data_IF_939364519262
#
_entry.id   IF_939364519262
#
_cell.length_a   1.000
_cell.length_b   1.000
_cell.length_c   1.000
_cell.angle_alpha   90.00
_cell.angle_beta   90.00
_cell.angle_gamma   90.00
#
_symmetry.space_group_name_H-M   'P 1'
#
loop_
_entity.id
_entity.type
_entity.pdbx_description
1 polymer ?
#
# COMPACT_ATOMS: atom_id res chain seq x y z
N UNK A 1 -49.78 35.99 22.58
CA UNK A 1 -47.85 35.87 22.93
C UNK A 1 -47.60 34.66 22.55
N UNK A 2 -46.93 34.18 21.90
CA UNK A 2 -46.09 33.40 21.50
C UNK A 2 -44.69 33.14 21.63
N UNK A 3 -44.15 32.58 22.18
CA UNK A 3 -42.51 32.49 22.85
C UNK A 3 -42.33 31.69 21.31
N UNK A 4 -41.06 32.61 21.19
CA UNK A 4 -40.09 31.50 19.90
C UNK A 4 -39.08 31.40 20.35
N UNK A 5 -38.91 29.88 20.60
CA UNK A 5 -37.68 29.86 20.82
C UNK A 5 -36.54 29.86 20.00
N UNK A 6 -35.57 30.78 20.44
CA UNK A 6 -34.50 31.22 19.78
C UNK A 6 -33.48 29.95 20.01
N UNK A 7 -33.43 28.86 18.81
CA UNK A 7 -32.39 27.73 19.19
C UNK A 7 -30.98 28.48 18.43
N UNK A 8 -30.33 28.71 19.62
CA UNK A 8 -28.90 29.98 19.25
C UNK A 8 -28.31 28.90 18.18
N UNK A 9 -27.00 29.19 17.71
CA UNK A 9 -25.73 28.57 17.13
C UNK A 9 -25.01 28.43 18.08
N UNK A 10 -24.39 27.04 17.94
CA UNK A 10 -23.50 26.99 18.84
C UNK A 10 -22.21 26.94 18.15
N UNK A 11 -21.55 27.55 17.91
CA UNK A 11 -20.03 27.92 17.96
C UNK A 11 -18.92 26.68 18.91
N UNK A 12 -19.60 25.33 18.02
CA UNK A 12 -18.60 24.71 19.03
C UNK A 12 -17.47 23.92 18.12
N UNK A 13 -15.94 23.96 18.50
CA UNK A 13 -15.03 23.14 17.99
C UNK A 13 -16.29 21.72 18.70
N UNK A 14 -16.35 21.14 17.69
CA UNK A 14 -17.18 19.97 18.37
C UNK A 14 -15.71 18.68 18.55
N UNK A 15 -15.37 18.79 19.29
CA UNK A 15 -14.95 17.34 19.75
C UNK A 15 -15.60 16.59 19.15
N UNK A 16 -15.27 15.57 17.94
CA UNK A 16 -15.58 14.64 17.33
C UNK A 16 -16.64 13.64 18.74
N UNK A 17 -17.90 13.38 17.98
CA UNK A 17 -18.93 12.74 18.61
C UNK A 17 -18.17 11.35 18.99
N UNK A 18 -18.13 11.05 20.47
CA UNK A 18 -17.39 10.07 20.65
C UNK A 18 -17.73 8.69 19.74
N UNK A 19 -17.28 8.48 18.80
CA UNK A 19 -17.47 7.81 17.34
C UNK A 19 -16.76 5.95 18.02
N UNK A 20 -17.60 5.30 16.73
CA UNK A 20 -16.96 3.94 16.89
C UNK A 20 -15.46 4.02 17.03
N UNK A 21 -14.83 3.07 17.80
CA UNK A 21 -13.51 2.62 18.72
C UNK A 21 -12.35 3.23 17.24
N UNK A 22 -11.61 4.06 18.01
CA UNK A 22 -10.24 4.73 17.46
C UNK A 22 -9.35 3.59 16.79
N UNK A 23 -9.92 2.34 16.69
CA UNK A 23 -9.17 1.35 16.16
C UNK A 23 -8.87 1.09 14.79
N UNK A 24 -9.22 2.44 13.97
CA UNK A 24 -9.14 2.51 12.38
C UNK A 24 -8.66 3.58 11.82
N UNK A 25 -7.74 4.00 12.75
CA UNK A 25 -6.94 5.36 12.33
C UNK A 25 -5.37 5.05 11.93
N UNK A 26 -5.38 6.27 10.84
CA UNK A 26 -3.97 6.12 10.35
C UNK A 26 -3.20 7.28 10.98
N UNK A 27 -1.51 6.97 11.88
CA UNK A 27 -0.94 7.79 12.04
C UNK A 27 0.31 7.61 11.80
N UNK A 28 0.87 8.92 11.52
CA UNK A 28 2.41 8.96 11.23
C UNK A 28 3.35 9.21 12.57
N UNK A 29 4.61 9.03 13.12
CA UNK A 29 5.30 8.90 14.06
C UNK A 29 6.58 9.18 12.75
N UNK A 30 7.23 10.72 13.70
CA UNK A 30 8.14 10.80 13.18
C UNK A 30 9.83 10.72 13.56
N UNK A 31 10.23 9.96 14.19
CA UNK A 31 11.30 9.46 15.09
C UNK A 31 11.04 8.16 15.81
N UNK A 32 11.53 7.24 15.59
CA UNK A 32 11.29 6.81 14.21
C UNK A 32 10.05 7.13 13.33
N UNK A 33 10.66 6.99 11.87
CA UNK A 33 9.44 6.80 10.98
C UNK A 33 8.89 5.67 11.64
N UNK A 34 7.12 5.86 11.71
CA UNK A 34 6.49 4.96 11.70
C UNK A 34 4.70 5.18 11.23
N UNK A 35 3.89 4.67 10.70
CA UNK A 35 2.65 4.56 10.30
C UNK A 35 2.32 3.31 11.08
N UNK A 36 1.32 4.23 11.76
CA UNK A 36 0.22 3.33 12.20
C UNK A 36 -0.76 3.10 11.40
N UNK A 37 -1.49 1.83 11.48
CA UNK A 37 -2.78 1.68 10.85
C UNK A 37 -3.77 0.47 11.07
N UNK A 38 -4.94 1.09 11.68
CA UNK A 38 -5.28 -0.39 12.65
C UNK A 38 -4.68 -0.83 13.78
N UNK A 39 -4.97 -1.79 14.16
CA UNK A 39 -3.73 -2.70 14.58
C UNK A 39 -2.38 -3.14 14.34
N UNK A 40 -1.70 -2.29 13.13
CA UNK A 40 -0.30 -2.29 12.93
C UNK A 40 0.31 -1.66 13.19
N UNK A 41 1.43 -1.66 12.64
CA UNK A 41 2.44 -0.46 12.87
C UNK A 41 3.85 -0.54 11.39
N UNK A 42 3.46 0.18 10.86
CA UNK A 42 5.05 -0.08 9.93
C UNK A 42 6.14 1.00 10.37
N UNK A 43 7.31 0.44 10.09
CA UNK A 43 8.37 1.03 10.88
C UNK A 43 9.41 1.10 10.04
N UNK A 44 10.00 2.46 9.37
CA UNK A 44 10.88 2.65 8.53
C UNK A 44 12.02 3.16 9.33
N UNK A 45 13.19 2.56 8.30
CA UNK A 45 14.57 2.59 8.55
C UNK A 45 15.34 4.31 9.50
N UNK A 46 15.96 3.96 10.80
CA UNK A 46 15.81 5.68 11.26
C UNK A 46 17.73 6.11 10.51
N UNK A 47 18.33 4.70 9.69
CA UNK A 47 19.60 5.14 8.98
C UNK A 47 19.44 5.81 8.16
N UNK A 48 20.02 7.11 7.79
CA UNK A 48 19.53 7.72 6.31
C UNK A 48 20.24 7.19 5.26
N UNK A 49 20.93 6.15 5.24
CA UNK A 49 21.16 5.32 3.85
C UNK A 49 20.24 4.63 3.52
N UNK A 50 19.41 4.49 4.36
CA UNK A 50 18.20 3.32 3.51
C UNK A 50 17.07 3.41 4.38
N UNK A 51 16.30 4.45 4.52
CA UNK A 51 15.08 4.61 5.14
C UNK A 51 14.15 3.77 4.49
N UNK A 52 14.20 2.58 3.73
CA UNK A 52 13.22 1.33 3.93
C UNK A 52 12.57 1.12 5.15
N UNK A 53 11.04 0.32 4.60
CA UNK A 53 10.73 -0.15 5.98
C UNK A 53 11.80 -1.30 6.63
N UNK A 54 11.90 -1.59 8.10
CA UNK A 54 12.45 -2.50 8.73
C UNK A 54 11.57 -3.45 9.53
N UNK A 55 10.30 -2.82 10.38
CA UNK A 55 9.52 -3.81 10.75
C UNK A 55 8.28 -3.76 10.35
N UNK A 56 7.57 -4.37 10.82
CA UNK A 56 5.81 -4.89 10.75
C UNK A 56 5.34 -4.98 11.92
N UNK A 57 4.89 -4.64 12.74
CA UNK A 57 4.21 -5.13 14.12
C UNK A 57 2.72 -4.57 14.40
N UNK A 58 1.93 -5.86 15.27
CA UNK A 58 1.19 -5.59 15.47
C UNK A 58 0.95 -4.87 16.76
N UNK A 59 -0.34 -4.78 17.29
CA UNK A 59 -0.65 -4.08 18.29
C UNK A 59 -0.38 -4.42 19.64
N UNK A 60 0.11 -5.88 19.67
CA UNK A 60 0.42 -6.77 20.52
C UNK A 60 1.77 -7.41 20.81
N UNK A 61 2.73 -6.56 19.80
CA UNK A 61 4.08 -6.25 19.88
C UNK A 61 4.81 -7.75 19.07
N UNK A 62 4.17 -8.37 18.15
CA UNK A 62 4.36 -9.38 17.09
C UNK A 62 5.04 -8.71 15.80
N UNK A 63 6.25 -9.52 15.47
CA UNK A 63 6.70 -8.73 14.39
C UNK A 63 6.67 -9.97 13.44
N UNK A 64 5.79 -9.48 12.37
CA UNK A 64 5.11 -10.40 10.89
C UNK A 64 6.17 -10.40 10.17
N UNK A 65 7.41 -9.69 10.33
CA UNK A 65 8.68 -9.86 8.83
C UNK A 65 9.75 -9.99 10.13
N UNK A 66 10.36 -11.42 8.76
CA UNK A 66 11.94 -11.27 9.19
C UNK A 66 12.62 -10.99 7.80
N UNK A 67 14.12 -10.35 7.87
CA UNK A 67 14.61 -9.89 6.98
C UNK A 67 15.34 -11.33 5.99
N UNK A 68 15.26 -11.18 4.96
CA UNK A 68 15.00 -12.47 4.20
C UNK A 68 16.78 -13.44 4.63
N UNK A 69 17.43 -12.69 5.47
CA UNK A 69 18.88 -12.92 5.49
C UNK A 69 19.83 -12.02 6.18
N UNK A 70 20.87 -12.27 6.52
CA UNK A 70 21.72 -11.21 7.75
C UNK A 70 21.79 -9.80 6.54
N UNK A 71 21.57 -9.99 5.76
CA UNK A 71 22.75 -8.74 4.62
C UNK A 71 20.91 -7.97 4.01
N UNK A 72 19.89 -8.20 4.49
CA UNK A 72 18.97 -7.41 3.70
C UNK A 72 17.70 -7.05 5.45
N UNK A 73 18.01 -5.61 5.28
CA UNK A 73 17.82 -4.73 6.36
C UNK A 73 16.12 -4.35 5.89
N UNK A 74 15.34 -4.77 4.86
CA UNK A 74 13.87 -4.25 4.46
C UNK A 74 12.71 -5.40 4.34
N UNK A 75 12.15 -4.85 4.79
CA UNK A 75 10.86 -5.73 5.00
C UNK A 75 10.56 -5.60 3.28
N UNK A 76 10.29 -4.99 2.28
CA UNK A 76 10.11 -4.43 1.17
C UNK A 76 10.91 -3.25 0.14
N UNK A 77 11.14 -4.07 -0.79
CA UNK A 77 12.00 -3.07 -1.58
C UNK A 77 12.25 -3.41 -2.93
N UNK A 78 13.11 -2.86 -3.82
CA UNK A 78 13.60 -2.93 -5.23
C UNK A 78 14.49 -3.79 -5.01
N UNK A 79 14.49 -5.12 -5.76
CA UNK A 79 15.90 -5.56 -5.64
C UNK A 79 16.52 -5.93 -7.50
N UNK A 80 17.88 -6.00 -7.41
CA UNK A 80 18.67 -6.55 -8.69
C UNK A 80 19.23 -7.92 -8.45
N UNK A 81 18.59 -8.51 -9.39
CA UNK A 81 19.06 -10.08 -10.10
C UNK A 81 19.44 -10.41 -11.30
N UNK A 82 20.23 -11.22 -11.35
CA UNK A 82 21.31 -12.39 -10.10
C UNK A 82 21.67 -11.83 -9.08
N UNK A 83 21.02 -11.88 -8.07
CA UNK A 83 21.27 -11.38 -6.46
C UNK A 83 22.31 -11.29 -6.30
N UNK A 84 22.82 -10.40 -7.26
CA UNK A 84 24.16 -8.81 -6.45
C UNK A 84 23.31 -8.06 -5.65
N UNK A 85 23.22 -8.54 -4.26
CA UNK A 85 22.93 -7.58 -2.86
C UNK A 85 22.86 -6.25 -3.32
N UNK A 86 22.65 -5.02 -3.85
CA UNK A 86 22.92 -3.56 -4.04
C UNK A 86 23.01 -3.44 -2.35
N UNK A 87 23.41 -3.74 -1.32
CA UNK A 87 23.52 -3.73 -0.25
C UNK A 87 24.94 -4.27 0.25
N UNK A 88 25.57 -4.31 -0.70
CA UNK A 88 27.40 -4.85 -0.91
C UNK A 88 28.16 -3.31 -1.61
N UNK A 89 28.42 -2.35 -0.77
CA UNK A 89 29.18 -1.18 -1.50
C UNK A 89 28.84 0.02 -0.66
N UNK A 90 29.39 0.73 0.36
CA UNK A 90 28.75 2.00 0.99
C UNK A 90 27.25 2.07 1.27
N UNK A 91 27.02 3.17 2.18
CA UNK A 91 25.71 3.34 2.67
C UNK A 91 25.26 4.06 1.42
N UNK A 92 23.67 4.06 1.05
CA UNK A 92 22.92 4.24 0.20
C UNK A 92 22.38 6.02 0.88
N UNK A 93 21.84 6.63 -0.04
CA UNK A 93 20.88 7.50 0.42
C UNK A 93 19.31 7.12 0.85
N UNK A 94 18.48 7.94 1.14
CA UNK A 94 16.78 7.71 1.33
C UNK A 94 16.64 9.03 1.53
N UNK A 95 15.23 9.42 1.18
CA UNK A 95 14.48 10.65 1.56
C UNK A 95 12.85 10.19 1.47
N UNK A 96 12.56 10.48 2.71
CA UNK A 96 11.70 10.71 3.04
C UNK A 96 10.58 11.41 2.86
N UNK A 97 9.63 11.60 2.14
CA UNK A 97 8.29 11.99 2.11
C UNK A 97 6.54 11.93 2.69
N UNK A 98 6.49 12.62 3.38
CA UNK A 98 4.84 12.09 3.83
C UNK A 98 3.88 12.91 2.97
N UNK A 99 3.40 12.26 2.27
CA UNK A 99 2.80 12.68 0.69
C UNK A 99 1.66 13.11 1.41
N UNK A 100 0.90 12.09 1.76
CA UNK A 100 -0.69 12.07 2.92
C UNK A 100 -0.11 11.86 4.65
N UNK A 101 -0.76 12.84 5.33
CA UNK A 101 -1.18 12.56 6.89
C UNK A 101 -2.52 12.85 6.97
N UNK A 102 -3.18 11.26 7.33
CA UNK A 102 -4.49 11.71 7.77
C UNK A 102 -4.91 9.88 8.26
N UNK A 103 -5.97 10.54 8.62
CA UNK A 103 -6.85 9.37 9.45
C UNK A 103 -7.16 8.02 8.58
N UNK A 104 -7.93 8.48 7.66
CA UNK A 104 -8.62 7.92 5.99
C UNK A 104 -7.30 7.09 5.74
N UNK A 105 -6.27 7.58 5.10
CA UNK A 105 -5.47 6.84 4.32
C UNK A 105 -4.03 7.86 5.06
N UNK A 106 -3.29 7.06 4.76
CA UNK A 106 -1.80 8.09 4.91
C UNK A 106 -1.08 7.35 3.65
N UNK A 107 0.13 8.34 3.05
CA UNK A 107 0.59 8.04 2.01
C UNK A 107 2.39 8.34 2.33
N UNK A 108 2.99 7.77 2.49
CA UNK A 108 4.57 8.55 2.54
C UNK A 108 5.55 7.33 1.29
N UNK A 109 6.16 8.40 0.59
CA UNK A 109 6.84 8.19 0.13
C UNK A 109 8.35 8.01 0.14
N UNK A 110 9.09 7.19 -0.59
CA UNK A 110 10.63 6.98 -0.33
C UNK A 110 11.01 7.30 -2.01
N UNK A 111 11.85 8.23 -1.96
CA UNK A 111 13.23 7.84 -2.90
C UNK A 111 14.22 7.59 -2.43
N UNK A 112 14.72 6.51 -3.13
CA UNK A 112 15.67 5.87 -2.88
C UNK A 112 17.31 5.83 -3.97
N UNK A 113 18.60 5.88 -3.40
CA UNK A 113 19.29 5.43 -3.93
C UNK A 113 20.44 5.05 -3.27
N UNK A 114 20.66 3.47 -4.22
CA UNK A 114 20.93 2.20 -3.67
C UNK A 114 22.24 2.15 -4.32
N UNK A 115 23.71 2.34 -3.89
CA UNK A 115 25.15 1.53 -4.23
C UNK A 115 25.24 0.63 -4.32
N UNK A 116 26.13 0.04 -5.90
CA UNK A 116 25.79 -1.12 -6.02
C UNK A 116 27.29 -1.18 -6.89
N UNK A 117 28.19 -2.20 -6.50
CA UNK A 117 29.85 -2.42 -7.56
C UNK A 117 29.58 -3.70 -8.59
N UNK A 118 30.18 -3.09 -9.70
CA UNK A 118 30.55 -4.49 -10.74
C UNK A 118 32.04 -4.12 -11.24
N UNK A 119 32.32 -4.82 -12.25
CA UNK A 119 33.57 -4.44 -12.64
C UNK A 119 34.45 -3.55 -12.98
N UNK A 120 33.36 -2.80 -14.01
CA UNK A 120 33.81 -1.74 -14.17
C UNK A 120 33.90 -0.35 -13.35
N UNK A 121 33.37 -0.54 -12.26
CA UNK A 121 33.18 0.86 -11.01
C UNK A 121 31.97 0.92 -9.92
N UNK A 122 31.94 1.76 -8.92
CA UNK A 122 30.44 1.84 -8.61
C UNK A 122 29.20 2.50 -9.93
N UNK A 123 28.18 2.05 -9.51
CA UNK A 123 27.12 2.14 -10.01
C UNK A 123 25.89 2.20 -8.80
N UNK A 124 24.80 2.70 -9.29
CA UNK A 124 23.30 3.25 -8.74
C UNK A 124 22.23 2.75 -8.83
N UNK A 125 21.45 1.87 -8.07
CA UNK A 125 19.77 2.02 -8.10
C UNK A 125 19.04 3.41 -7.51
N UNK A 126 18.78 3.99 -8.70
CA UNK A 126 18.04 4.78 -8.26
C UNK A 126 16.54 4.49 -7.86
N UNK A 127 15.25 5.22 -7.40
CA UNK A 127 13.90 5.22 -7.51
C UNK A 127 13.24 5.49 -6.49
N UNK A 128 11.97 5.84 -6.60
CA UNK A 128 11.25 6.05 -5.52
C UNK A 128 9.45 4.76 -5.59
N UNK A 129 9.73 4.86 -3.97
CA UNK A 129 8.65 3.68 -3.75
C UNK A 129 7.48 4.33 -3.05
N UNK A 130 6.32 4.22 -3.15
CA UNK A 130 5.22 4.71 -2.39
C UNK A 130 4.79 3.77 -1.54
N UNK A 131 4.09 4.12 -0.42
CA UNK A 131 3.43 2.85 0.32
C UNK A 131 1.87 4.10 0.53
N UNK A 132 1.15 3.68 0.50
CA UNK A 132 -0.41 4.06 1.00
C UNK A 132 -1.25 2.71 1.80
N UNK A 133 -1.41 3.71 3.26
CA UNK A 133 -1.86 2.71 4.36
C UNK A 133 -3.03 3.02 4.37
N UNK A 134 -3.80 2.09 4.14
CA UNK A 134 -5.45 1.61 4.74
C UNK A 134 -5.55 1.09 6.46
N UNK A 135 -6.85 1.56 6.85
CA UNK A 135 -7.28 1.25 8.70
C UNK A 135 -7.70 0.03 8.23
N UNK A 136 -8.00 -0.80 7.42
CA UNK A 136 -8.36 -2.40 7.04
C UNK A 136 -7.06 -3.10 7.02
N UNK A 137 -6.21 -2.66 7.21
CA UNK A 137 -4.58 -3.39 7.26
C UNK A 137 -3.92 -3.77 6.02
N UNK A 138 -4.82 -3.23 5.09
CA UNK A 138 -4.59 -2.94 3.59
C UNK A 138 -3.24 -1.94 3.48
N UNK A 139 -1.91 -2.21 2.49
CA UNK A 139 -0.78 -1.86 2.22
C UNK A 139 -1.11 -1.80 0.55
N UNK A 140 -0.87 -0.20 0.04
CA UNK A 140 -0.53 -0.57 -1.28
C UNK A 140 0.91 -0.05 -1.67
N UNK A 141 1.65 0.12 -2.27
CA UNK A 141 3.13 -0.08 -2.57
C UNK A 141 2.94 0.33 -4.47
N UNK A 142 3.32 0.86 -4.90
CA UNK A 142 3.59 1.28 -6.53
C UNK A 142 5.29 2.22 -5.96
N UNK A 143 5.86 0.90 -6.49
CA UNK A 143 7.49 1.65 -7.28
C UNK A 143 7.41 2.06 -8.47
N UNK A 144 7.88 3.46 -8.58
CA UNK A 144 8.40 4.20 -10.26
C UNK A 144 9.86 4.45 -10.07
N UNK A 145 9.85 5.42 -11.73
CA UNK A 145 11.50 5.92 -12.01
C UNK A 145 12.72 4.69 -12.01
N UNK A 146 12.32 3.70 -11.84
CA UNK A 146 13.35 2.69 -11.18
C UNK A 146 14.26 2.57 -12.41
N UNK A 147 16.16 3.12 -12.17
CA UNK A 147 16.71 3.23 -12.73
C UNK A 147 18.14 2.66 -12.34
N UNK A 148 18.52 1.51 -13.11
CA UNK A 148 19.99 1.28 -12.54
C UNK A 148 21.25 1.83 -13.63
N UNK A 149 22.11 1.99 -12.96
CA UNK A 149 23.29 2.56 -13.73
C UNK A 149 23.88 1.25 -14.97
N UNK A 150 24.95 1.65 -15.57
CA UNK A 150 25.18 0.84 -16.52
C UNK A 150 25.42 -0.58 -16.08
N UNK A 151 24.81 -1.74 -16.20
CA UNK A 151 25.23 -3.38 -15.86
C UNK A 151 25.70 -3.89 -17.43
N UNK A 152 26.79 -4.08 -17.51
CA UNK A 152 26.96 -4.63 -18.44
C UNK A 152 26.67 -6.00 -19.14
N UNK A 153 26.09 -6.25 -20.37
CA UNK A 153 25.95 -7.74 -20.72
C UNK A 153 26.68 -8.58 -20.51
N UNK A 154 27.81 -8.60 -19.62
CA UNK A 154 28.64 -9.62 -19.83
C UNK A 154 28.89 -9.39 -18.15
N UNK A 155 29.33 -10.93 -17.35
CA UNK A 155 28.84 -10.51 -16.09
C UNK A 155 30.29 -9.48 -15.19
N UNK A 156 29.47 -9.34 -14.25
CA UNK A 156 30.21 -9.13 -13.07
C UNK A 156 29.78 -8.26 -11.93
N UNK A 157 28.45 -8.16 -11.69
CA UNK A 157 28.47 -7.64 -10.47
C UNK A 157 27.62 -9.00 -9.79
N UNK A 158 28.14 -10.05 -9.27
CA UNK A 158 27.85 -11.09 -8.71
C UNK A 158 28.20 -11.98 -7.35
N UNK A 159 27.43 -12.53 -6.65
CA UNK A 159 27.55 -13.26 -5.21
C UNK A 159 27.17 -14.34 -6.08
N UNK A 160 27.66 -14.64 -6.96
CA UNK A 160 27.47 -16.28 -7.54
C UNK A 160 27.57 -16.58 -9.12
N UNK A 161 27.87 -17.37 -9.49
CA UNK A 161 28.09 -18.20 -10.65
C UNK A 161 27.34 -18.07 -11.41
N UNK A 162 27.28 -17.85 -12.31
CA UNK A 162 26.31 -16.97 -13.91
C UNK A 162 25.96 -16.53 -14.74
N UNK A 163 26.03 -16.77 -16.13
CA UNK A 163 26.08 -16.07 -16.92
C UNK A 163 24.04 -15.26 -17.40
N UNK A 164 23.45 -15.17 -15.80
CA UNK A 164 22.04 -14.84 -15.78
C UNK A 164 22.50 -12.98 -16.43
N UNK A 165 21.00 -12.90 -17.16
CA UNK A 165 20.58 -11.22 -17.44
C UNK A 165 20.46 -10.69 -16.37
N UNK A 166 20.81 -9.13 -16.10
CA UNK A 166 19.97 -8.84 -15.17
C UNK A 166 18.30 -8.13 -15.03
N UNK A 167 17.80 -8.23 -14.23
CA UNK A 167 16.58 -8.16 -13.88
C UNK A 167 16.17 -6.95 -12.47
N UNK A 168 15.33 -6.09 -12.34
CA UNK A 168 15.06 -5.59 -11.32
C UNK A 168 13.73 -6.27 -10.49
N UNK A 169 13.81 -6.35 -9.58
CA UNK A 169 12.61 -7.03 -8.88
C UNK A 169 11.72 -6.66 -7.71
N UNK A 170 9.87 -6.53 -7.70
CA UNK A 170 9.80 -5.79 -6.33
C UNK A 170 9.70 -6.68 -5.20
N UNK A 171 9.54 -6.78 -3.92
CA UNK A 171 9.72 -8.00 -2.92
C UNK A 171 8.31 -7.34 -1.70
N UNK A 172 8.40 -8.31 -1.18
CA UNK A 172 7.57 -8.46 0.24
C UNK A 172 8.45 -9.26 0.72
N UNK A 173 8.88 -9.32 2.20
CA UNK A 173 9.60 -10.19 2.97
C UNK A 173 9.04 -10.58 4.36
N UNK A 174 8.49 -11.92 4.56
CA UNK A 174 7.63 -12.14 5.75
C UNK A 174 8.12 -13.43 6.51
N UNK A 175 8.18 -13.59 7.79
CA UNK A 175 8.14 -14.83 8.69
C UNK A 175 7.07 -16.20 7.93
N UNK A 176 7.17 -16.68 7.47
CA UNK A 176 6.06 -17.49 7.01
C UNK A 176 6.13 -19.14 7.91
N UNK A 177 5.10 -19.17 8.34
CA UNK A 177 4.84 -20.63 9.28
C UNK A 177 4.10 -21.47 8.34
N UNK A 178 2.98 -20.92 7.53
CA UNK A 178 2.34 -22.06 6.21
C UNK A 178 2.29 -21.13 5.37
N UNK A 179 2.29 -21.35 4.05
CA UNK A 179 1.91 -20.45 2.98
C UNK A 179 0.41 -21.28 2.53
N UNK A 180 -0.12 -20.40 1.90
CA UNK A 180 -1.24 -20.49 1.61
C UNK A 180 -1.96 -19.99 -0.15
N UNK A 181 -2.11 -21.60 -0.83
CA UNK A 181 -3.20 -21.10 -1.97
C UNK A 181 -3.84 -20.22 -2.00
N UNK A 182 -4.76 -19.27 -2.96
CA UNK A 182 -5.88 -18.51 -3.19
C UNK A 182 -7.40 -19.27 -2.24
N UNK A 183 -6.93 -20.81 -2.46
CA UNK A 183 -8.12 -21.66 -2.02
C UNK A 183 -8.42 -22.44 -0.45
N UNK A 184 -7.11 -21.76 0.09
CA UNK A 184 -6.82 -22.21 1.08
C UNK A 184 -5.88 -23.43 1.27
N UNK A 185 -5.34 -23.90 0.15
CA UNK A 185 -4.67 -25.02 0.21
C UNK A 185 -3.10 -25.22 0.63
N UNK A 186 -2.74 -25.55 1.34
CA UNK A 186 -1.13 -25.86 1.84
C UNK A 186 -0.37 -25.27 0.85
N UNK A 187 0.60 -25.07 0.57
CA UNK A 187 1.08 -24.55 -0.29
C UNK A 187 2.56 -25.62 -0.20
N UNK A 188 3.12 -26.43 -1.03
CA UNK A 188 4.60 -26.62 -0.46
C UNK A 188 5.62 -25.64 -0.60
N UNK A 189 6.41 -25.37 -0.05
CA UNK A 189 7.87 -24.69 0.25
C UNK A 189 8.30 -24.35 -1.26
N UNK A 190 8.35 -23.24 -1.91
CA UNK A 190 8.85 -22.96 -3.18
C UNK A 190 8.01 -23.21 -4.16
N UNK A 191 6.58 -23.95 -3.81
CA UNK A 191 5.50 -23.63 -5.21
C UNK A 191 5.19 -21.92 -5.77
N UNK A 192 5.27 -22.09 -6.80
CA UNK A 192 4.72 -20.91 -6.99
C UNK A 192 3.57 -19.80 -7.49
N UNK A 193 3.32 -18.99 -7.21
CA UNK A 193 2.43 -17.84 -7.83
C UNK A 193 1.92 -16.78 -7.16
N UNK A 194 1.52 -16.13 -8.02
CA UNK A 194 1.14 -14.33 -8.03
C UNK A 194 0.55 -13.93 -7.20
N UNK A 195 -0.36 -14.47 -6.34
CA UNK A 195 -1.36 -14.31 -5.07
C UNK A 195 -1.39 -15.52 -4.21
N UNK A 196 -1.42 -14.85 -3.34
CA UNK A 196 -1.86 -16.56 -2.03
C UNK A 196 -1.22 -15.42 -0.80
N UNK A 197 -1.35 -16.35 0.06
CA UNK A 197 -1.37 -15.39 1.88
C UNK A 197 0.00 -16.47 2.36
N UNK A 198 0.46 -15.86 3.38
CA UNK A 198 1.05 -16.45 4.28
C UNK A 198 0.42 -16.15 5.86
N UNK A 199 0.70 -17.71 7.07
CA UNK A 199 0.41 -17.47 7.71
C UNK A 199 1.24 -17.20 8.63
N UNK A 200 0.96 -16.02 9.47
CA UNK A 200 2.69 -15.32 10.40
C UNK A 200 1.87 -15.37 11.80
N UNK A 201 2.05 -16.56 12.54
CA UNK A 201 1.53 -16.62 14.32
C UNK A 201 -0.16 -16.63 13.98
N UNK A 202 -0.86 -15.71 14.68
CA UNK A 202 -2.15 -15.78 14.41
C UNK A 202 -3.32 -14.94 13.45
N UNK A 203 -2.07 -14.62 12.90
CA UNK A 203 -2.22 -13.16 11.66
C UNK A 203 -2.38 -14.38 9.93
N UNK A 204 -3.09 -13.86 9.21
CA UNK A 204 -2.92 -13.79 7.23
C UNK A 204 -2.46 -13.36 6.65
N UNK A 205 -1.52 -12.94 6.18
CA UNK A 205 -1.11 -11.94 4.89
C UNK A 205 -1.43 -12.50 3.38
N UNK A 206 -1.75 -12.05 2.58
CA UNK A 206 -2.75 -11.71 1.49
C UNK A 206 -1.50 -11.05 1.07
N UNK A 207 -0.87 -11.74 -0.07
CA UNK A 207 -0.03 -10.45 -1.44
C UNK A 207 -0.25 -10.57 -2.79
N UNK A 208 -0.57 -9.37 -3.34
CA UNK A 208 -0.77 -9.90 -5.04
C UNK A 208 0.50 -8.79 -5.68
N UNK A 209 1.04 -9.11 -6.64
CA UNK A 209 1.63 -8.04 -7.61
C UNK A 209 0.56 -7.78 -8.77
N UNK A 210 1.19 -7.23 -9.69
CA UNK A 210 0.75 -6.59 -10.94
C UNK A 210 1.16 -8.03 -11.69
N UNK A 211 0.97 -7.48 -13.22
CA UNK A 211 0.78 -8.60 -14.18
C UNK A 211 2.14 -9.71 -14.32
N UNK A 212 3.31 -9.46 -14.24
CA UNK A 212 4.34 -10.13 -14.66
C UNK A 212 5.58 -10.12 -14.01
N UNK A 213 4.75 -12.16 -13.88
CA UNK A 213 5.71 -13.03 -12.49
C UNK A 213 6.91 -13.52 -13.15
N UNK A 214 7.80 -13.62 -12.19
CA UNK A 214 8.87 -15.11 -12.31
C UNK A 214 9.51 -14.76 -10.58
N UNK A 215 9.79 -15.96 -9.73
CA UNK A 215 10.04 -16.04 -8.92
C UNK A 215 11.85 -16.30 -8.42
N UNK A 216 12.00 -16.09 -7.21
CA UNK A 216 13.26 -16.51 -6.33
C UNK A 216 13.27 -17.12 -4.74
N UNK A 217 13.95 -18.14 -4.96
CA UNK A 217 14.02 -19.22 -3.56
C UNK A 217 14.72 -19.06 -2.87
N UNK A 218 14.92 -18.99 -1.66
CA UNK A 218 15.66 -19.34 -0.28
C UNK A 218 14.99 -18.60 1.38
N UNK A 219 14.96 -19.31 2.11
CA UNK A 219 15.01 -19.29 3.30
C UNK A 219 14.06 -18.63 4.27
N UNK A 220 13.64 -17.41 3.96
CA UNK A 220 12.86 -16.75 3.99
C UNK A 220 11.66 -15.78 2.97
N UNK A 221 10.38 -15.62 2.86
CA UNK A 221 9.89 -16.17 2.04
C UNK A 221 10.01 -14.35 1.21
N UNK A 222 10.92 -14.21 0.50
CA UNK A 222 10.88 -12.89 -0.32
C UNK A 222 10.38 -12.99 -1.73
N UNK A 223 8.94 -12.82 -1.52
CA UNK A 223 8.10 -12.93 -2.72
C UNK A 223 9.13 -12.25 -4.12
N UNK A 224 9.69 -12.30 -4.86
CA UNK A 224 10.35 -11.29 -5.43
C UNK A 224 10.10 -11.50 -6.89
N UNK A 225 9.12 -10.52 -7.98
CA UNK A 225 8.95 -9.96 -9.03
C UNK A 225 9.52 -9.68 -10.26
N UNK A 226 9.86 -10.85 -11.33
CA UNK A 226 10.51 -10.35 -12.14
C UNK A 226 9.70 -9.14 -13.46
N UNK A 227 10.17 -8.08 -13.08
CA UNK A 227 9.76 -7.20 -14.48
C UNK A 227 10.26 -7.05 -15.60
N UNK A 228 9.73 -7.66 -16.47
CA UNK A 228 10.64 -7.83 -17.70
C UNK A 228 12.09 -8.01 -17.74
N UNK A 229 12.31 -9.06 -18.70
CA UNK A 229 13.51 -9.23 -19.77
C UNK A 229 14.17 -7.98 -20.89
N UNK A 230 13.95 -6.65 -20.03
CA UNK A 230 14.11 -6.22 -20.74
C UNK A 230 16.00 -5.89 -20.53
N UNK A 231 16.66 -5.58 -21.58
CA UNK A 231 17.88 -5.69 -21.42
C UNK A 231 18.32 -4.36 -20.00
N UNK A 232 18.64 -4.21 -19.10
CA UNK A 232 18.81 -2.93 -18.33
C UNK A 232 19.73 -1.76 -19.55
N UNK A 233 20.20 -1.69 -20.57
CA UNK A 233 20.57 -0.81 -21.60
C UNK A 233 19.38 0.06 -22.14
N UNK A 234 17.86 -0.54 -21.81
CA UNK A 234 16.76 0.34 -21.97
C UNK A 234 17.12 1.40 -20.39
N UNK A 235 17.32 2.44 -20.59
CA UNK A 235 16.97 3.79 -19.95
C UNK A 235 15.33 4.38 -19.18
N UNK A 236 14.72 3.54 -20.00
CA UNK A 236 13.20 3.71 -19.37
C UNK A 236 13.11 3.53 -18.19
N UNK A 237 12.17 4.64 -17.51
CA UNK A 237 12.08 4.37 -16.36
C UNK A 237 10.92 3.11 -15.89
N UNK A 238 10.91 2.50 -14.98
CA UNK A 238 10.16 1.13 -14.93
C UNK A 238 9.33 1.67 -13.54
N UNK A 239 8.07 0.93 -13.90
CA UNK A 239 6.99 1.04 -12.44
C UNK A 239 6.30 -0.40 -12.51
N UNK A 240 6.49 -0.72 -11.02
CA UNK A 240 5.95 -2.12 -10.40
C UNK A 240 4.52 -1.40 -9.33
N UNK A 241 3.33 -2.24 -9.42
CA UNK A 241 2.76 -2.16 -8.51
C UNK A 241 2.56 -3.69 -7.40
N UNK A 242 2.63 -3.33 -6.20
CA UNK A 242 1.99 -4.44 -5.48
C UNK A 242 1.08 -4.29 -4.12
N UNK A 243 0.70 -5.40 -3.23
CA UNK A 243 -0.19 -4.78 -2.47
C UNK A 243 -0.49 -5.97 -1.53
N UNK A 244 -0.62 -5.72 0.38
CA UNK A 244 -0.71 -6.36 1.03
C UNK A 244 -2.06 -6.29 1.87
N UNK A 245 -2.74 -7.07 2.62
CA UNK A 245 -3.62 -7.48 3.15
C UNK A 245 -3.59 -8.03 4.00
N UNK A 246 -3.21 -7.57 5.68
CA UNK A 246 -3.12 -8.11 6.78
C UNK A 246 -4.50 -8.15 7.86
N UNK A 247 -4.87 -9.59 8.36
CA UNK A 247 -5.63 -9.77 9.13
C UNK A 247 -5.60 -10.59 10.03
N UNK A 248 -6.18 -11.22 11.67
CA UNK A 248 -6.22 -12.12 12.33
C UNK A 248 -6.88 -13.33 11.38
N UNK A 249 -5.90 -14.44 11.86
CA UNK A 249 -6.10 -15.81 10.74
C UNK A 249 -7.45 -16.22 10.74
N UNK A 250 -8.13 -15.78 12.76
CA UNK A 250 -9.62 -16.71 12.89
C UNK A 250 -10.47 -15.60 12.26
N UNK A 251 -11.50 -16.76 11.47
CA UNK A 251 -12.44 -16.19 10.72
C UNK A 251 -12.24 -15.69 9.57
N UNK A 252 -11.10 -15.71 8.92
CA UNK A 252 -10.81 -15.29 7.64
C UNK A 252 -10.19 -15.87 6.42
N UNK A 253 -10.57 -16.47 4.69
CA UNK A 253 -9.77 -16.98 4.48
C UNK A 253 -9.11 -16.75 3.55
N UNK A 254 -8.11 -17.10 2.67
CA UNK A 254 -7.10 -16.48 1.95
C UNK A 254 -7.67 -15.62 0.94
N UNK A 255 -8.71 -16.80 0.49
CA UNK A 255 -9.43 -16.28 -0.64
C UNK A 255 -10.35 -14.60 -0.52
N UNK A 256 -10.82 -14.69 0.80
CA UNK A 256 -11.53 -13.13 1.08
C UNK A 256 -10.94 -12.09 1.02
N UNK A 257 -9.19 -12.53 1.79
CA UNK A 257 -8.24 -11.53 1.93
C UNK A 257 -7.60 -11.29 0.52
N UNK A 258 -7.08 -11.75 -0.10
CA UNK A 258 -6.95 -11.23 -1.32
C UNK A 258 -8.32 -10.80 -2.37
N UNK A 259 -9.72 -10.85 -1.79
CA UNK A 259 -10.43 -9.96 -2.73
C UNK A 259 -10.49 -8.43 -2.16
N UNK A 260 -9.45 -8.03 -0.79
CA UNK A 260 -8.97 -6.95 -0.40
C UNK A 260 -7.95 -6.23 -1.27
N UNK A 261 -7.13 -6.84 -1.82
CA UNK A 261 -6.14 -6.58 -2.77
C UNK A 261 -6.67 -6.19 -4.60
N UNK A 262 -8.08 -6.28 -4.55
CA UNK A 262 -8.42 -6.23 -6.09
C UNK A 262 -9.26 -4.87 -5.99
N UNK A 263 -9.51 -3.72 -6.73
CA UNK A 263 -9.67 -2.73 -6.59
C UNK A 263 -10.32 -2.67 -8.06
N UNK A 264 -11.85 -2.93 -8.00
CA UNK A 264 -12.88 -2.85 -9.26
C UNK A 264 -13.30 -1.73 -9.76
N UNK A 265 -13.12 -1.55 -10.97
CA UNK A 265 -13.85 -0.15 -11.18
C UNK A 265 -15.23 0.63 -10.87
N UNK A 266 -14.67 1.82 -10.18
CA UNK A 266 -15.97 2.59 -9.48
C UNK A 266 -16.47 3.58 -10.40
N UNK A 267 -17.53 3.52 -10.45
CA UNK A 267 -18.09 4.51 -10.82
C UNK A 267 -18.53 5.51 -9.95
N UNK A 268 -18.32 7.00 -10.22
CA UNK A 268 -18.80 8.51 -9.57
C UNK A 268 -19.71 8.86 -10.15
N UNK A 269 -20.77 9.27 -10.12
CA UNK A 269 -21.78 9.73 -11.29
C UNK A 269 -21.90 9.11 -12.36
N UNK A 270 -21.81 9.90 -13.43
CA UNK A 270 -21.37 9.42 -14.94
C UNK A 270 -20.17 8.61 -15.03
N UNK A 271 -18.93 9.21 -14.19
CA UNK A 271 -17.47 8.53 -14.44
C UNK A 271 -17.04 7.33 -14.46
N UNK A 272 -15.98 6.79 -14.65
CA UNK A 272 -14.88 5.80 -14.14
C UNK A 272 -14.00 6.16 -13.45
N UNK A 273 -13.92 6.52 -12.14
CA UNK A 273 -13.00 6.77 -11.47
C UNK A 273 -11.43 5.97 -11.54
N UNK A 274 -10.26 6.56 -11.55
CA UNK A 274 -8.95 6.09 -11.76
C UNK A 274 -8.39 5.30 -10.65
N UNK A 275 -7.57 4.36 -10.67
CA UNK A 275 -6.99 3.87 -8.94
C UNK A 275 -5.75 4.30 -9.49
N UNK A 276 -4.98 4.62 -8.27
CA UNK A 276 -3.95 5.42 -7.82
C UNK A 276 -3.23 4.88 -6.34
N UNK A 277 -2.36 4.01 -6.31
CA UNK A 277 -2.21 2.88 -5.15
C UNK A 277 -2.94 2.68 -4.28
N UNK A 278 -4.56 2.16 -4.67
CA UNK A 278 -4.89 2.08 -3.36
C UNK A 278 -6.64 2.85 -3.55
N UNK A 279 -6.28 4.30 -4.18
CA UNK A 279 -7.12 5.56 -3.91
C UNK A 279 -7.88 5.39 -4.88
N UNK A 280 -9.40 5.67 -5.26
CA UNK A 280 -10.29 5.70 -6.47
C UNK A 280 -9.86 7.81 -6.60
N UNK A 281 -9.97 8.00 -7.56
CA UNK A 281 -9.30 9.51 -8.01
C UNK A 281 -10.73 9.74 -8.95
N UNK A 282 -11.45 10.73 -8.44
CA UNK A 282 -12.60 11.08 -9.58
C UNK A 282 -12.23 13.04 -9.78
N UNK A 283 -11.95 12.93 -11.09
CA UNK A 283 -11.47 14.36 -11.59
C UNK A 283 -12.61 15.15 -11.99
N UNK A 284 -14.07 14.83 -11.63
CA UNK A 284 -15.28 15.84 -11.24
C UNK A 284 -15.25 16.35 -10.57
N UNK A 285 -15.76 18.06 -10.91
CA UNK A 285 -16.47 18.49 -9.95
C UNK A 285 -17.97 18.58 -9.34
N UNK A 286 -18.04 18.04 -8.67
CA UNK A 286 -19.23 17.86 -7.69
C UNK A 286 -19.82 18.87 -7.18
N UNK A 287 -21.03 19.70 -7.61
CA UNK A 287 -21.78 20.89 -6.88
C UNK A 287 -22.70 20.34 -6.53
N UNK A 288 -23.09 19.26 -6.45
CA UNK A 288 -24.44 18.24 -6.32
C UNK A 288 -24.61 17.19 -6.02
N UNK A 289 -25.60 16.54 -5.52
CA UNK A 289 -25.36 15.38 -5.29
C UNK A 289 -25.02 14.19 -6.11
N UNK A 290 -24.19 13.41 -6.09
CA UNK A 290 -23.69 12.16 -6.96
C UNK A 290 -23.58 11.29 -6.41
N UNK A 291 -23.78 9.98 -7.01
CA UNK A 291 -23.81 8.60 -6.63
C UNK A 291 -22.58 7.85 -7.16
N UNK A 292 -22.13 7.22 -6.09
CA UNK A 292 -20.82 6.36 -6.08
C UNK A 292 -21.45 4.67 -5.87
N UNK A 293 -21.52 3.93 -6.92
CA UNK A 293 -21.44 1.90 -7.48
C UNK A 293 -19.87 1.36 -7.57
N UNK A 294 -20.52 0.70 -7.84
CA UNK A 294 -19.22 -0.41 -7.97
C UNK A 294 -20.02 -1.66 -8.94
N UNK A 295 -19.46 -2.59 -10.33
CA UNK A 295 -19.73 -3.15 -10.83
C UNK A 295 -19.68 -4.73 -10.31
N UNK A 296 -18.38 -4.84 -8.87
CA UNK A 296 -17.59 -5.94 -8.29
C UNK A 296 -17.80 -5.60 -6.87
N UNK A 297 -17.97 -6.32 -6.40
CA UNK A 297 -17.70 -6.31 -4.63
C UNK A 297 -16.40 -5.74 -4.48
N UNK A 298 -16.33 -4.18 -4.22
CA UNK A 298 -15.50 -3.04 -3.22
C UNK A 298 -15.54 -3.85 -2.07
N UNK A 299 -14.49 -4.53 -1.29
CA UNK A 299 -14.06 -4.65 0.32
C UNK A 299 -14.28 -3.91 1.11
N UNK A 300 -14.38 -3.79 2.43
CA UNK A 300 -14.28 -2.99 3.11
C UNK A 300 -12.64 -2.24 3.32
N UNK A 301 -13.19 -0.94 3.36
CA UNK A 301 -12.00 0.46 3.06
C UNK A 301 -11.87 0.74 1.54
N UNK A 302 -12.88 0.85 0.97
CA UNK A 302 -13.09 1.66 -0.22
C UNK A 302 -12.44 3.49 0.29
N UNK A 303 -11.74 3.92 -0.53
CA UNK A 303 -11.06 5.21 -0.84
C UNK A 303 -11.65 6.16 -1.96
N UNK A 304 -12.21 7.29 -1.69
CA UNK A 304 -12.19 8.47 -3.15
C UNK A 304 -12.12 9.79 -3.04
N UNK A 305 -11.22 10.06 -3.46
CA UNK A 305 -10.71 11.32 -3.42
C UNK A 305 -11.58 11.89 -4.64
N UNK A 306 -12.27 12.91 -4.19
CA UNK A 306 -13.16 13.86 -5.19
C UNK A 306 -12.97 15.32 -4.63
N UNK A 307 -13.48 16.04 -5.62
CA UNK A 307 -14.33 18.09 -5.42
C UNK A 307 -15.58 17.94 -5.38
N UNK A 308 -16.07 18.83 -3.85
CA UNK A 308 -17.03 19.03 -3.84
C UNK A 308 -17.48 20.34 -3.91
N UNK A 309 -17.03 21.04 -5.28
CA UNK A 309 -17.15 22.04 -5.90
C UNK A 309 -16.74 23.24 -4.66
N UNK A 310 -16.28 23.34 -3.92
CA UNK A 310 -15.82 24.58 -2.72
C UNK A 310 -16.66 24.01 -1.64
N UNK A 311 -17.88 22.90 -1.44
CA UNK A 311 -18.48 22.33 -0.31
C UNK A 311 -17.25 21.92 0.62
N UNK A 312 -16.88 22.36 1.85
CA UNK A 312 -16.43 21.72 2.96
C UNK A 312 -17.28 20.30 3.74
N UNK A 313 -18.24 20.10 3.62
CA UNK A 313 -18.73 19.50 4.33
C UNK A 313 -19.95 18.70 3.60
N UNK A 314 -19.90 17.22 3.47
CA UNK A 314 -21.20 16.68 2.82
C UNK A 314 -21.81 15.65 3.65
N UNK A 315 -22.85 15.32 3.33
CA UNK A 315 -24.14 14.06 3.91
C UNK A 315 -23.86 13.24 2.69
N UNK A 316 -23.40 11.90 4.12
CA UNK A 316 -23.25 11.05 2.92
C UNK A 316 -23.99 10.06 3.92
N UNK A 317 -24.79 9.36 2.62
CA UNK A 317 -25.93 8.04 2.86
C UNK A 317 -25.19 6.36 2.20
N UNK A 318 -25.61 5.48 2.77
CA UNK A 318 -25.71 4.60 1.55
C UNK A 318 -26.91 3.59 2.07
N UNK A 319 -27.53 2.92 1.01
CA UNK A 319 -29.01 2.46 0.76
C UNK A 319 -30.19 3.28 1.31
N UNK A 320 -29.77 4.90 1.20
CA UNK A 320 -30.93 5.71 2.18
C UNK A 320 -30.38 6.02 3.67
N UNK A 321 -29.79 5.55 4.41
CA UNK A 321 -29.10 5.39 5.81
C UNK A 321 -28.28 6.20 6.08
N UNK A 322 -27.63 6.44 7.25
CA UNK A 322 -25.91 7.05 7.36
C UNK A 322 -25.72 6.52 7.22
N UNK A 323 -24.27 5.96 6.85
CA UNK A 323 -22.94 4.97 6.55
C UNK A 323 -21.55 5.90 7.55
N UNK A 324 -21.01 5.10 7.87
CA UNK A 324 -19.75 5.38 8.43
C UNK A 324 -18.46 5.45 7.39
N UNK A 325 -18.20 6.78 7.96
CA UNK A 325 -16.77 7.25 6.85
C UNK A 325 -15.97 8.23 8.10
N UNK A 326 -14.89 8.10 6.93
CA UNK A 326 -14.32 9.36 7.74
C UNK A 326 -13.56 9.83 6.53
N UNK A 327 -13.31 11.20 6.60
CA UNK A 327 -12.80 12.32 5.39
C UNK A 327 -12.02 13.42 5.95
N UNK A 328 -10.95 13.37 5.05
CA UNK A 328 -9.67 14.14 5.53
C UNK A 328 -9.52 14.71 3.98
N UNK A 329 -9.21 16.56 3.90
CA UNK A 329 -8.45 17.58 3.40
C UNK A 329 -7.43 16.95 2.40
N UNK A 330 -7.35 16.69 0.55
CA UNK A 330 -6.21 16.66 -0.07
C UNK A 330 -6.40 17.74 -0.62
N UNK A 331 -5.68 18.69 -0.91
CA UNK A 331 -5.38 19.66 -1.78
C UNK A 331 -7.16 20.76 -1.42
N UNK A 332 -7.63 20.68 -3.11
CA UNK A 332 -8.81 21.01 -2.82
C UNK A 332 -10.01 20.14 -2.75
N UNK A 333 -9.75 19.20 -2.83
CA UNK A 333 -10.56 17.78 -2.91
C UNK A 333 -11.10 17.09 -1.43
N UNK A 334 -11.81 16.23 -1.38
CA UNK A 334 -11.75 15.36 0.08
C UNK A 334 -11.86 13.96 -0.24
N UNK A 335 -11.01 13.43 0.21
CA UNK A 335 -10.81 11.89 0.46
C UNK A 335 -11.40 11.29 1.51
N UNK A 336 -12.54 10.65 0.83
CA UNK A 336 -13.96 10.26 1.56
C UNK A 336 -13.01 8.51 1.97
N UNK A 337 -12.74 7.59 3.32
CA UNK A 337 -12.89 6.57 3.60
C UNK A 337 -14.02 5.62 3.62
N UNK A 338 -14.34 4.90 3.64
CA UNK A 338 -15.91 4.03 4.11
C UNK A 338 -15.36 2.51 4.50
N UNK A 339 -15.22 1.83 5.73
CA UNK A 339 -15.26 1.41 6.73
C UNK A 339 -15.60 -0.41 5.95
N UNK A 340 -17.06 0.52 5.55
CA UNK A 340 -18.10 -0.64 5.04
C UNK A 340 -17.58 -1.44 3.68
N UNK A 341 -18.20 -2.43 3.13
CA UNK A 341 -17.51 -2.54 1.54
C UNK A 341 -19.05 -2.26 0.63
N UNK A 342 -18.56 -2.09 -0.20
CA UNK A 342 -19.80 -1.45 -1.22
C UNK A 342 -19.67 -3.00 -2.23
N UNK A 343 -21.27 -3.34 -2.20
CA UNK A 343 -21.69 -4.63 -3.47
C UNK A 343 -22.43 -4.03 -4.42
N UNK A 344 -22.50 -4.53 -5.44
CA UNK A 344 -22.84 -4.69 -6.22
C UNK A 344 -24.30 -4.79 -6.25
N UNK A 345 -25.00 -3.23 -7.15
CA UNK A 345 -26.48 -2.71 -6.23
C UNK A 345 -26.48 -1.74 -5.47
N UNK A 346 -25.30 -1.94 -4.27
CA UNK A 346 -25.66 -0.80 -3.58
C UNK A 346 -25.26 0.58 -3.92
N UNK A 347 -25.58 1.67 -3.13
CA UNK A 347 -25.63 2.85 -3.66
C UNK A 347 -24.56 3.86 -2.55
N UNK A 348 -23.50 4.57 -2.52
CA UNK A 348 -23.49 5.64 -1.96
C UNK A 348 -23.91 7.10 -2.34
N UNK A 349 -24.49 7.72 -2.04
CA UNK A 349 -25.04 9.12 -2.25
C UNK A 349 -24.32 9.91 -0.98
N UNK A 350 -23.18 11.15 -1.80
CA UNK A 350 -22.71 11.93 -1.60
C UNK A 350 -23.45 13.77 -1.83
N UNK A 351 -24.10 14.26 -0.76
CA UNK A 351 -24.23 15.49 -0.85
C UNK A 351 -23.75 16.73 -0.47
N UNK A 352 -22.63 16.89 -1.09
CA UNK A 352 -22.12 18.60 -0.84
C UNK A 352 -22.96 19.52 0.00
N UNK A 353 -22.93 20.25 1.49
CA UNK A 353 -23.14 20.84 1.94
C UNK A 353 -22.79 22.60 1.60
N UNK A 354 -23.15 23.45 1.41
CA UNK A 354 -23.14 24.58 1.03
C UNK A 354 -23.01 25.65 2.12
#
# INVERSE_FOLDING_TARGET
MRWSSVVGVVVACASPPSGPDRSGQVAISSAPLGVSFGPYTMTFGDDPSLALPVALTTGSGTNLVAPPVTCVQSLAGVLLYPGGRAIGGEPGSSDVEIQLAGPSVARVAIAFEVPYRCAHGPEKLTGRTTYTFFPSGRIDRVDEDIRAGAIPDTGSCTCGAGDASYVYATFWSFRSETDLGPDDTVRTPGSAGARGCTRVDHHLIAVAYGDEAVEAAGGTYTLSWNMGRAPFGDTTPKRSHSAIAIAPADGISCQDLLGRLVDPPLTVGEEIARSEGGIYIDDVMHASAFVITAAAPITAGLALETSLGGARHARVTKGGTATSFTAQAVGDRILFWFAEPLMPGEQIVVEPLF
#
